data_IF_388680826867
#
_entry.id   IF_388680826867
#
_cell.length_a   1.000
_cell.length_b   1.000
_cell.length_c   1.000
_cell.angle_alpha   90.00
_cell.angle_beta   90.00
_cell.angle_gamma   90.00
#
_symmetry.space_group_name_H-M   'P 1'
#
loop_
_entity.id
_entity.type
_entity.pdbx_description
1 polymer ?
#
# COMPACT_ATOMS: atom_id res chain seq x y z
N UNK A 1 -13.40 -4.52 7.00
CA UNK A 1 -11.82 -5.04 7.23
C UNK A 1 -11.88 -6.45 6.61
N UNK A 2 -12.72 -7.57 6.30
CA UNK A 2 -12.58 -8.50 5.84
C UNK A 2 -11.64 -8.79 4.41
N UNK A 3 -11.22 -7.76 3.75
CA UNK A 3 -11.75 -7.74 1.89
C UNK A 3 -10.49 -7.89 1.50
N UNK A 4 -9.51 -7.24 2.34
CA UNK A 4 -7.88 -6.58 2.26
C UNK A 4 -7.14 -8.07 1.52
N UNK A 5 -6.77 -7.90 0.69
CA UNK A 5 -5.49 -9.01 -0.13
C UNK A 5 -4.24 -8.87 0.10
N UNK A 6 -3.92 -7.86 0.47
CA UNK A 6 -2.70 -7.46 1.48
C UNK A 6 -2.80 -6.54 2.40
N UNK A 7 -1.52 -6.93 3.33
CA UNK A 7 -1.59 -6.25 4.72
C UNK A 7 -0.68 -5.90 4.84
N UNK A 8 0.47 -4.31 5.13
CA UNK A 8 1.69 -4.10 5.19
C UNK A 8 1.90 -2.75 5.22
N UNK A 9 3.29 -2.51 6.47
CA UNK A 9 3.80 -1.26 6.63
C UNK A 9 5.08 -1.02 5.34
N UNK A 10 4.58 -0.58 4.60
CA UNK A 10 5.64 0.67 3.30
C UNK A 10 6.24 1.41 3.73
N UNK A 11 7.21 2.16 3.38
CA UNK A 11 8.10 3.12 3.00
C UNK A 11 7.75 3.46 1.63
N UNK A 12 7.42 4.52 1.03
CA UNK A 12 7.70 4.79 -0.44
C UNK A 12 9.15 5.50 -0.86
N UNK A 13 9.16 4.55 -1.65
CA UNK A 13 10.15 4.84 -2.52
C UNK A 13 10.08 5.69 -3.97
N UNK A 14 8.98 5.59 -4.55
CA UNK A 14 8.61 6.64 -5.82
C UNK A 14 6.91 6.42 -6.15
N UNK A 15 6.87 7.61 -6.49
CA UNK A 15 5.61 7.77 -6.65
C UNK A 15 5.21 8.16 -8.45
N UNK A 16 4.52 7.93 -9.25
CA UNK A 16 4.10 8.06 -10.71
C UNK A 16 2.91 8.06 -10.99
N UNK A 17 2.49 8.86 -12.46
CA UNK A 17 1.34 8.09 -13.11
C UNK A 17 1.38 6.57 -13.81
N UNK A 18 0.37 6.45 -13.68
CA UNK A 18 -0.08 4.71 -14.62
C UNK A 18 -0.31 5.30 -16.06
N UNK A 19 0.57 4.20 -16.35
CA UNK A 19 0.86 4.21 -18.12
C UNK A 19 -0.18 3.87 -18.25
N UNK A 20 -0.78 4.16 -19.95
CA UNK A 20 -1.85 3.89 -20.60
C UNK A 20 -2.22 2.38 -20.38
N UNK A 21 -1.07 1.37 -20.53
CA UNK A 21 -1.26 -0.07 -19.97
C UNK A 21 -1.76 -0.87 -18.94
N UNK A 22 -0.97 0.40 -17.47
CA UNK A 22 -1.02 0.18 -16.46
C UNK A 22 -2.51 0.40 -15.80
N UNK A 23 -3.19 1.54 -16.43
CA UNK A 23 -4.19 2.06 -16.39
C UNK A 23 -5.57 1.39 -16.03
N UNK A 24 -6.58 0.84 -15.62
CA UNK A 24 -7.67 0.87 -15.99
C UNK A 24 -8.20 1.56 -16.67
N UNK A 25 -9.48 1.11 -17.53
CA UNK A 25 -9.53 2.33 -18.86
C UNK A 25 -10.05 3.36 -18.33
N UNK A 26 -10.23 4.07 -16.96
CA UNK A 26 -11.01 5.20 -16.64
C UNK A 26 -10.25 5.83 -15.16
N UNK A 27 -9.09 4.87 -14.94
CA UNK A 27 -8.50 5.47 -13.68
C UNK A 27 -7.60 6.58 -14.27
N UNK A 28 -7.41 7.52 -13.30
CA UNK A 28 -5.94 8.62 -13.43
C UNK A 28 -5.21 7.88 -11.97
N UNK A 29 -5.07 6.51 -12.31
CA UNK A 29 -4.63 6.08 -11.11
C UNK A 29 -2.64 6.36 -11.29
N UNK A 30 -1.99 6.79 -9.43
CA UNK A 30 -0.49 6.84 -9.42
C UNK A 30 -0.55 5.44 -9.48
N UNK A 31 0.58 4.69 -9.79
CA UNK A 31 1.70 3.75 -9.43
C UNK A 31 2.85 3.77 -8.02
N UNK A 32 2.35 3.31 -6.86
CA UNK A 32 3.15 3.87 -5.96
C UNK A 32 4.19 2.56 -5.46
N UNK A 33 5.38 2.75 -5.76
CA UNK A 33 6.29 1.49 -5.85
C UNK A 33 7.32 1.78 -4.23
N UNK A 34 7.03 0.80 -2.94
CA UNK A 34 6.75 0.69 -1.73
C UNK A 34 7.94 -0.51 -1.59
N UNK A 35 8.50 0.27 -0.50
CA UNK A 35 9.82 -1.25 0.46
C UNK A 35 8.86 -1.57 1.35
N UNK A 36 8.71 -2.98 1.48
CA UNK A 36 7.99 -3.41 2.57
C UNK A 36 8.74 -3.12 3.99
N UNK A 37 8.16 -3.15 5.06
CA UNK A 37 9.12 -3.23 6.04
C UNK A 37 8.40 -4.53 7.06
N UNK A 38 7.21 -4.63 6.98
CA UNK A 38 6.00 -5.18 7.86
C UNK A 38 5.01 -5.92 7.10
N UNK A 39 4.76 -7.15 7.06
CA UNK A 39 3.66 -7.47 6.43
C UNK A 39 3.24 -8.22 7.42
N UNK A 40 1.49 -8.52 7.07
CA UNK A 40 0.79 -9.35 7.54
C UNK A 40 0.12 -10.55 6.66
N UNK A 41 -0.20 -9.94 5.37
CA UNK A 41 -1.18 -10.54 4.51
C UNK A 41 -0.54 -10.45 2.97
N UNK A 42 -0.47 -11.62 2.01
CA UNK A 42 -0.86 -11.24 0.80
C UNK A 42 0.55 -10.71 0.35
N UNK A 43 1.85 -10.73 1.21
CA UNK A 43 2.71 -10.43 0.39
C UNK A 43 4.44 -11.37 0.38
N UNK A 44 4.37 -11.47 -0.87
CA UNK A 44 5.57 -12.38 -1.27
C UNK A 44 7.10 -11.55 -1.58
N UNK A 45 7.36 -9.98 -1.63
CA UNK A 45 8.31 -9.37 -2.07
C UNK A 45 8.72 -7.94 -0.80
N UNK A 46 9.95 -7.86 -1.12
CA UNK A 46 10.25 -6.83 -0.05
C UNK A 46 10.02 -5.46 -0.66
N UNK A 47 9.86 -5.37 -2.03
CA UNK A 47 9.36 -4.17 -2.90
C UNK A 47 7.91 -4.72 -3.81
N UNK A 48 7.09 -3.73 -3.89
CA UNK A 48 5.96 -4.00 -4.01
C UNK A 48 5.42 -2.62 -4.74
N UNK A 49 4.58 -2.57 -5.89
CA UNK A 49 3.80 -1.98 -6.37
C UNK A 49 2.06 -1.70 -6.08
N UNK A 50 1.65 -0.89 -5.42
CA UNK A 50 0.34 -0.60 -5.07
C UNK A 50 -0.36 0.85 -6.07
N UNK A 51 -1.57 0.52 -6.58
CA UNK A 51 -2.43 1.32 -7.22
C UNK A 51 -3.41 2.31 -6.19
N UNK A 52 -3.05 4.08 -6.85
CA UNK A 52 -3.83 4.47 -5.58
C UNK A 52 -4.49 5.68 -6.65
N UNK A 53 -5.56 6.07 -6.05
CA UNK A 53 -6.25 7.35 -6.99
C UNK A 53 -6.05 8.68 -5.89
N UNK A 54 -5.42 9.58 -6.04
CA UNK A 54 -4.71 10.34 -4.96
C UNK A 54 -5.52 11.19 -5.29
N UNK A 55 -6.57 11.36 -6.50
CA UNK A 55 -7.57 12.42 -6.93
C UNK A 55 -9.04 12.14 -6.14
N UNK A 56 -9.10 10.94 -5.59
CA UNK A 56 -10.40 10.37 -4.77
C UNK A 56 -10.16 9.99 -3.14
N UNK A 57 -10.35 8.92 -3.53
CA UNK A 57 -10.71 8.41 -2.19
C UNK A 57 -8.87 7.69 -1.52
N UNK A 58 -8.05 7.86 -2.07
CA UNK A 58 -6.78 7.45 -1.99
C UNK A 58 -6.07 8.52 -0.87
N UNK A 59 -5.02 7.57 -0.36
CA UNK A 59 -4.27 8.39 0.62
C UNK A 59 -3.03 9.30 -0.40
N UNK A 60 -3.06 10.20 0.06
CA UNK A 60 -1.75 10.94 -0.75
C UNK A 60 -0.10 10.31 -0.49
N UNK A 61 0.40 9.47 -0.98
CA UNK A 61 1.64 9.22 -0.89
C UNK A 61 2.36 9.79 -1.38
N UNK A 62 3.86 10.08 -0.24
CA UNK A 62 4.64 11.30 -0.50
C UNK A 62 6.24 10.11 -0.27
N UNK A 63 7.02 10.32 -1.51
CA UNK A 63 8.49 9.60 -1.19
C UNK A 63 9.17 10.24 0.31
N UNK A 64 9.97 8.71 0.64
CA UNK A 64 10.21 8.57 2.23
C UNK A 64 9.36 8.73 3.53
N UNK A 65 7.81 8.77 3.10
CA UNK A 65 6.90 8.59 4.33
C UNK A 65 6.11 7.29 4.15
N UNK A 66 6.18 6.51 5.84
CA UNK A 66 5.22 5.16 5.90
C UNK A 66 4.07 5.30 6.07
N UNK A 67 3.52 4.30 5.48
CA UNK A 67 2.20 4.06 5.48
C UNK A 67 1.68 2.75 6.22
N UNK A 68 0.36 2.17 6.69
CA UNK A 68 0.28 1.00 6.69
C UNK A 68 -0.97 0.84 5.69
N UNK A 69 -0.75 -0.07 4.63
CA UNK A 69 -1.49 -0.41 3.67
C UNK A 69 -2.18 -1.21 3.54
N UNK A 70 -3.54 -1.46 2.97
CA UNK A 70 -4.64 -2.31 2.97
C UNK A 70 -4.86 -2.61 1.35
N UNK A 71 -4.33 -3.03 0.52
CA UNK A 71 -4.42 -3.40 -0.58
C UNK A 71 -5.42 -4.38 -1.08
N UNK A 72 -6.12 -3.83 -2.00
CA UNK A 72 -7.10 -4.91 -2.34
C UNK A 72 -7.32 -5.63 -3.84
N UNK A 73 -7.71 -6.59 -4.43
CA UNK A 73 -7.37 -7.06 -5.47
C UNK A 73 -6.09 -7.80 -5.92
N UNK A 74 -6.02 -7.91 -7.03
CA UNK A 74 -4.92 -7.90 -8.05
C UNK A 74 -3.54 -6.67 -8.26
N UNK A 75 -4.17 -5.77 -7.90
CA UNK A 75 -3.51 -4.14 -8.57
C UNK A 75 -3.15 -3.74 -6.85
N UNK A 76 -3.76 -4.00 -5.77
CA UNK A 76 -3.49 -4.04 -4.55
C UNK A 76 -3.70 -2.02 -4.54
N UNK A 77 -5.45 -1.89 -4.55
CA UNK A 77 -5.91 -0.73 -5.11
C UNK A 77 -5.85 -0.34 -3.13
N UNK A 78 -5.88 0.92 -3.31
CA UNK A 78 -5.60 1.38 -2.08
C UNK A 78 -7.23 2.45 -1.72
N UNK A 79 -7.86 3.25 -2.83
CA UNK A 79 -8.55 3.60 -2.97
C UNK A 79 -9.64 2.79 -1.68
N UNK A 80 -10.12 3.77 -0.62
CA UNK A 80 -10.80 4.00 0.43
C UNK A 80 -10.63 2.76 1.23
N UNK A 81 -9.74 1.96 1.33
CA UNK A 81 -9.11 0.81 1.84
C UNK A 81 -8.90 1.33 3.40
N UNK A 82 -8.97 2.08 3.84
CA UNK A 82 -8.10 1.95 5.39
C UNK A 82 -6.73 2.69 5.37
N UNK A 83 -6.32 2.29 4.61
CA UNK A 83 -5.18 2.74 4.16
C UNK A 83 -4.53 4.03 4.81
N UNK A 84 -3.58 4.33 6.05
CA UNK A 84 -3.35 5.23 6.46
C UNK A 84 -1.53 5.70 6.63
N UNK A 85 -1.31 7.12 7.24
CA UNK A 85 -0.36 6.87 7.62
C UNK A 85 0.91 6.55 8.59
N UNK A 86 1.50 5.64 8.77
CA UNK A 86 2.26 4.77 9.95
C UNK A 86 1.91 5.64 11.58
N UNK A 87 1.64 6.76 11.36
CA UNK A 87 1.81 7.78 12.65
C UNK A 87 0.46 7.82 13.16
N UNK A 88 -0.65 8.07 12.03
CA UNK A 88 -2.08 7.41 12.50
C UNK A 88 -2.49 6.11 12.32
N UNK A 89 -1.80 5.13 12.79
CA UNK A 89 -2.01 3.34 12.41
C UNK A 89 -2.03 2.89 13.36
N UNK A 90 -1.64 3.97 15.06
CA UNK A 90 -1.17 2.83 16.21
C UNK A 90 -2.42 1.76 16.73
N UNK A 91 -3.38 1.81 16.66
CA UNK A 91 -4.85 1.12 17.12
C UNK A 91 -4.89 -0.01 15.93
N UNK A 92 -4.50 0.62 14.79
CA UNK A 92 -4.57 -0.72 13.64
C UNK A 92 -3.51 -1.83 13.69
N UNK A 93 -2.07 -1.21 14.38
CA UNK A 93 -0.92 -1.55 14.62
C UNK A 93 -1.01 -3.22 15.98
N UNK A 94 -2.14 -2.23 16.89
CA UNK A 94 -2.60 -3.37 18.22
C UNK A 94 -3.16 -3.94 17.74
N UNK A 95 -4.19 -3.86 16.50
CA UNK A 95 -5.20 -5.04 16.23
C UNK A 95 -4.60 -6.08 15.82
N UNK A 96 -3.89 -5.31 14.67
CA UNK A 96 -2.98 -6.84 13.73
C UNK A 96 -2.07 -7.35 14.45
N UNK A 97 -1.41 -6.30 15.65
CA UNK A 97 -0.24 -7.55 16.14
C UNK A 97 1.10 -7.96 15.40
N UNK A 98 1.49 -8.51 15.66
CA UNK A 98 3.04 -8.88 15.53
C UNK A 98 3.08 -9.13 14.05
N UNK A 99 3.75 -8.90 13.29
CA UNK A 99 4.11 -8.90 11.43
C UNK A 99 5.21 -9.24 11.16
N UNK A 100 5.58 -10.15 9.94
CA UNK A 100 6.26 -10.66 9.33
C UNK A 100 7.28 -9.86 8.74
N UNK A 101 8.62 -10.22 8.78
CA UNK A 101 9.66 -8.99 7.84
C UNK A 101 10.61 -9.62 7.03
N UNK A 102 11.00 -9.39 6.07
CA UNK A 102 11.47 -9.96 4.99
C UNK A 102 13.37 -9.98 5.52
N UNK A 103 13.60 -11.41 5.83
CA UNK A 103 15.06 -11.50 5.84
C UNK A 103 15.88 -10.79 4.88
N UNK A 104 16.72 -9.68 5.29
CA UNK A 104 17.96 -9.02 4.67
C UNK A 104 18.67 -10.58 4.78
N UNK A 105 18.95 -11.13 3.60
CA UNK A 105 20.32 -12.07 3.14
C UNK A 105 21.75 -11.58 3.38
#
# INVERSE_FOLDING_TARGET
MHHATAVFVGEVLEVREATKSERGEYSNAFIVRMRVERYWKGIKSSEINVETDMTGCGPYFRIAEKFLVYGMGKRLDTGCSGTRKLEDAEKDLEALGPGKVFKRK
#
